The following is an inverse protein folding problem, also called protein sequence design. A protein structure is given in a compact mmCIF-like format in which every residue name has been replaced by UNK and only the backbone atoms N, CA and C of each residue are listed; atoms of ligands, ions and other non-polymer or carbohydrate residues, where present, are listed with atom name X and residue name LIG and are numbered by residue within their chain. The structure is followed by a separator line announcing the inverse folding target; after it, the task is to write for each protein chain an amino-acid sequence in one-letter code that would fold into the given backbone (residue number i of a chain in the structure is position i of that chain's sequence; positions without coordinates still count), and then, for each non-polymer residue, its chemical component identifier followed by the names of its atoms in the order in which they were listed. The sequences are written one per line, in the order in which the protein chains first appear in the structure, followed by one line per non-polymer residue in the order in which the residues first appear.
data_IF_444764368752
#
_entry.id   IF_444764368752
#
_cell.length_a   1.000
_cell.length_b   1.000
_cell.length_c   1.000
_cell.angle_alpha   90.00
_cell.angle_beta   90.00
_cell.angle_gamma   90.00
#
_symmetry.space_group_name_H-M   'P 1'
#
loop_
_entity.id
_entity.type
_entity.pdbx_description
1 polymer ?
#
# COMPACT_ATOMS: atom_id res chain seq x y z
N UNK A 1 8.24 18.48 11.26
CA UNK A 1 7.64 19.19 10.26
C UNK A 1 6.62 18.33 9.94
N UNK A 2 5.65 17.73 10.50
CA UNK A 2 4.50 16.50 9.66
C UNK A 2 3.89 16.78 8.76
N UNK A 3 4.76 16.27 7.54
CA UNK A 3 4.27 16.38 6.12
C UNK A 3 3.04 15.65 5.56
N UNK A 4 2.24 16.24 4.90
CA UNK A 4 0.61 15.51 4.30
C UNK A 4 0.79 14.23 4.15
N UNK A 5 0.09 13.46 4.83
CA UNK A 5 0.10 12.13 4.91
C UNK A 5 -1.27 12.04 4.49
N UNK A 6 -1.65 10.95 4.25
CA UNK A 6 -3.51 10.25 3.95
C UNK A 6 -3.45 8.49 4.18
N UNK A 7 -4.28 8.01 4.79
CA UNK A 7 -4.15 6.67 5.02
C UNK A 7 -5.21 6.22 4.77
N UNK A 8 -5.69 5.12 4.09
CA UNK A 8 -6.62 4.44 3.40
C UNK A 8 -6.47 3.01 3.92
N UNK A 9 -6.88 2.09 4.43
CA UNK A 9 -7.55 0.68 4.68
C UNK A 9 -8.72 0.39 3.34
N UNK A 10 -8.26 -0.45 2.56
CA UNK A 10 -8.89 -1.29 1.91
C UNK A 10 -9.40 -3.03 2.41
N UNK A 11 -10.35 -3.28 2.54
CA UNK A 11 -10.55 -4.71 2.75
C UNK A 11 -10.35 -5.37 1.70
N UNK A 12 -10.04 -6.74 1.13
CA UNK A 12 -9.30 -7.61 -0.07
C UNK A 12 -9.52 -8.58 0.05
N UNK A 13 -9.80 -9.83 -0.61
CA UNK A 13 -10.34 -11.38 -0.70
C UNK A 13 -9.83 -11.32 0.63
N UNK A 14 -10.59 -13.01 0.61
CA UNK A 14 -10.16 -14.10 1.78
C UNK A 14 -9.82 -13.62 3.36
N UNK A 15 -10.41 -12.33 3.63
CA UNK A 15 -9.55 -12.03 4.79
C UNK A 15 -8.59 -10.91 4.96
N UNK A 16 -7.90 -10.51 3.47
CA UNK A 16 -6.72 -9.45 3.73
C UNK A 16 -7.60 -7.96 3.81
N UNK A 17 -6.27 -7.40 4.66
CA UNK A 17 -6.80 -5.75 4.06
C UNK A 17 -5.34 -5.32 3.80
N UNK A 18 -5.81 -4.34 2.85
CA UNK A 18 -4.29 -3.43 2.64
C UNK A 18 -4.50 -2.06 3.15
N UNK A 19 -3.37 -1.92 3.80
CA UNK A 19 -3.69 -0.37 4.48
C UNK A 19 -2.31 0.49 3.70
N UNK A 20 -2.77 1.33 2.97
CA UNK A 20 -2.08 2.44 2.12
C UNK A 20 -1.88 3.40 2.78
N UNK A 21 -0.46 3.93 3.01
CA UNK A 21 -0.27 5.15 3.59
C UNK A 21 0.64 6.40 2.15
N UNK A 22 -0.76 7.37 1.60
CA UNK A 22 0.09 8.29 0.93
C UNK A 22 1.00 9.25 1.67
N UNK A 23 2.27 9.71 1.51
CA UNK A 23 2.64 10.77 1.94
C UNK A 23 3.72 11.83 1.52
N UNK A 24 3.93 12.86 1.84
CA UNK A 24 4.95 13.83 1.24
C UNK A 24 6.15 13.67 1.76
N UNK A 25 7.29 13.64 1.13
CA UNK A 25 8.34 13.47 1.91
C UNK A 25 9.43 14.92 2.39
N UNK A 26 8.78 16.04 1.61
CA UNK A 26 8.90 17.24 1.24
C UNK A 26 7.89 18.12 0.95
N UNK A 27 7.84 19.48 1.45
CA UNK A 27 6.79 20.59 1.62
C UNK A 27 6.42 20.76 -0.22
N UNK A 28 5.18 20.67 -0.10
CA UNK A 28 4.49 20.69 -1.38
C UNK A 28 6.03 19.50 -2.77
N UNK A 29 6.04 18.50 -2.32
CA UNK A 29 6.87 17.87 -3.07
C UNK A 29 5.49 16.84 -3.78
N UNK A 30 6.22 15.75 -4.48
CA UNK A 30 5.82 14.69 -4.87
C UNK A 30 4.82 13.59 -3.75
N UNK A 31 4.53 12.79 -4.06
CA UNK A 31 3.11 12.01 -3.39
C UNK A 31 4.00 10.46 -3.57
N UNK A 32 4.63 9.90 -2.11
CA UNK A 32 4.58 8.59 -2.33
C UNK A 32 3.65 8.04 -1.47
N UNK A 33 4.07 6.33 -1.48
CA UNK A 33 3.23 5.32 -0.93
C UNK A 33 3.86 4.58 -0.04
N UNK A 34 3.16 4.17 0.86
CA UNK A 34 3.69 2.78 2.33
C UNK A 34 2.70 1.94 1.57
N UNK A 35 2.62 0.30 1.13
CA UNK A 35 1.83 -0.53 1.85
C UNK A 35 2.02 -1.24 2.20
N UNK A 36 1.05 -1.79 3.25
CA UNK A 36 1.42 -2.39 4.21
C UNK A 36 -0.14 -4.08 4.24
N UNK A 37 -0.11 -5.12 3.82
CA UNK A 37 -1.08 -6.25 3.69
C UNK A 37 -0.95 -7.00 5.31
N UNK A 38 -2.43 -7.17 5.30
CA UNK A 38 -2.54 -7.96 6.72
C UNK A 38 -3.42 -9.10 6.23
N UNK A 39 -3.73 -10.19 7.11
CA UNK A 39 -4.68 -11.00 6.97
C UNK A 39 -5.14 -11.42 8.61
N UNK A 40 -5.96 -10.83 8.81
CA UNK A 40 -7.27 -11.26 10.66
C UNK A 40 -6.54 -10.17 11.75
N UNK A 41 -6.17 -9.21 10.70
CA UNK A 41 -5.25 -8.29 11.45
C UNK A 41 -3.37 -8.53 11.80
N UNK A 42 -3.16 -9.73 11.08
CA UNK A 42 -1.67 -9.97 11.32
C UNK A 42 -0.72 -9.12 10.27
N UNK A 43 0.15 -8.46 9.95
CA UNK A 43 1.11 -8.62 8.70
C UNK A 43 1.36 -9.67 8.35
N UNK A 44 1.18 -9.47 7.00
CA UNK A 44 1.37 -10.25 5.84
C UNK A 44 2.16 -10.00 4.48
N UNK A 45 3.47 -10.82 4.20
CA UNK A 45 3.95 -9.86 2.90
C UNK A 45 4.87 -9.18 3.72
N UNK A 46 5.71 -8.76 2.29
CA UNK A 46 6.56 -7.93 2.45
C UNK A 46 5.74 -5.91 2.91
N UNK A 47 6.61 -5.14 3.13
CA UNK A 47 6.15 -3.63 3.53
C UNK A 47 6.46 -3.04 2.05
N UNK A 48 5.90 -2.56 1.16
CA UNK A 48 6.29 -2.05 -0.33
C UNK A 48 6.30 -0.69 0.04
N UNK A 49 7.09 0.65 -0.10
CA UNK A 49 7.23 1.43 -0.57
C UNK A 49 7.11 1.86 -2.18
N UNK A 50 7.11 2.90 -2.26
CA UNK A 50 7.28 3.70 -3.86
C UNK A 50 8.61 3.60 -4.16
N UNK A 51 8.82 2.82 -5.03
CA UNK A 51 10.31 2.68 -5.58
C UNK A 51 11.04 4.23 -5.82
N UNK A 52 10.07 4.69 -6.61
CA UNK A 52 10.66 6.25 -7.05
C UNK A 52 9.77 7.51 -6.64
N UNK A 53 9.15 7.80 -5.91
CA UNK A 53 9.46 9.02 -5.35
C UNK A 53 8.13 10.07 -5.48
N UNK A 54 7.25 9.83 -6.74
CA UNK A 54 7.19 10.02 -7.76
C UNK A 54 5.36 10.12 -8.21
N UNK A 55 4.89 10.42 -7.68
CA UNK A 55 3.05 10.55 -7.76
C UNK A 55 2.74 12.00 -7.82
N UNK A 56 2.13 12.80 -8.93
CA UNK A 56 1.27 14.10 -9.09
C UNK A 56 0.40 14.54 -8.11
N UNK A 57 -0.45 13.12 -7.25
CA UNK A 57 -0.67 13.96 -6.54
C UNK A 57 -1.43 12.50 -5.33
N UNK A 58 -1.99 13.09 -4.43
CA UNK A 58 -2.08 11.96 -3.34
C UNK A 58 -3.02 10.98 -3.76
N UNK A 59 -4.27 11.01 -4.37
CA UNK A 59 -5.08 10.25 -5.15
C UNK A 59 -4.19 9.05 -6.26
N UNK A 60 -3.35 9.19 -6.77
CA UNK A 60 -2.54 8.88 -7.56
C UNK A 60 -1.35 8.17 -6.97
N UNK A 61 -1.09 8.63 -5.69
CA UNK A 61 -0.61 7.59 -4.98
C UNK A 61 -1.03 6.76 -4.08
N UNK A 62 -2.01 6.77 -3.57
CA UNK A 62 -3.01 6.19 -3.01
C UNK A 62 -3.46 5.19 -4.12
N UNK A 63 -4.32 5.09 -4.81
CA UNK A 63 -4.25 4.31 -5.98
C UNK A 63 -3.44 3.21 -6.50
N UNK A 64 -2.21 3.96 -6.73
CA UNK A 64 -0.68 3.32 -7.11
C UNK A 64 -0.68 2.21 -5.86
N UNK A 65 -0.52 2.55 -4.10
CA UNK A 65 -0.47 1.98 -3.03
C UNK A 65 -1.28 0.91 -3.23
N UNK A 66 -2.29 0.94 -3.59
CA UNK A 66 -3.68 -0.28 -3.11
C UNK A 66 -3.43 -0.88 -4.61
N UNK A 67 -2.96 -0.55 -5.96
CA UNK A 67 -2.88 -1.40 -6.91
C UNK A 67 -1.48 -2.46 -6.48
N UNK A 68 -0.36 -2.09 -5.54
CA UNK A 68 0.43 -2.93 -5.09
C UNK A 68 0.23 -3.71 -4.20
N UNK A 69 -0.31 -3.11 -3.44
CA UNK A 69 -1.06 -4.58 -1.81
C UNK A 69 -1.77 -5.52 -2.67
N UNK A 70 -2.74 -4.73 -3.90
CA UNK A 70 -3.65 -5.96 -4.90
C UNK A 70 -2.74 -7.10 -4.88
N UNK A 71 -1.62 -6.46 -6.05
CA UNK A 71 -0.78 -7.89 -6.51
C UNK A 71 0.13 -8.45 -5.48
N UNK A 72 0.61 -7.98 -4.04
CA UNK A 72 1.12 -8.63 -2.98
C UNK A 72 0.11 -10.03 -2.43
N UNK A 73 -1.21 -9.59 -2.16
CA UNK A 73 -2.33 -10.89 -1.53
C UNK A 73 -2.46 -11.75 -2.83
N UNK A 74 -2.57 -11.03 -4.42
CA UNK A 74 -2.35 -11.94 -5.51
C UNK A 74 -1.43 -12.58 -5.57
N UNK A 75 -0.23 -12.37 -4.70
CA UNK A 75 0.85 -13.41 -5.27
C UNK A 75 1.11 -14.14 -3.61
N UNK A 76 0.73 -13.32 -2.21
CA UNK A 76 0.43 -14.52 -1.68
C UNK A 76 -0.66 -15.71 -1.63
N UNK A 77 -1.85 -15.43 -2.16
CA UNK A 77 -2.76 -16.65 -2.34
C UNK A 77 -2.53 -17.21 -3.39
N UNK A 78 -1.83 -17.24 -4.25
CA UNK A 78 -1.12 -17.94 -5.11
C UNK A 78 0.03 -18.84 -4.87
N UNK A 79 0.96 -18.31 -3.92
CA UNK A 79 1.69 -19.32 -3.11
C UNK A 79 0.79 -20.12 -2.42
N UNK A 80 -0.23 -20.26 -1.78
CA UNK A 80 -1.02 -20.51 -1.06
C UNK A 80 -1.72 -21.65 -2.02
N UNK A 81 -2.03 -21.87 -2.84
CA UNK A 81 -2.71 -23.23 -3.83
C UNK A 81 -1.65 -24.17 -3.90
N UNK A 82 0.16 -24.24 -3.59
CA UNK A 82 1.21 -25.58 -3.64
C UNK A 82 1.39 -25.83 -2.41
N UNK A 83 0.15 -26.81 -1.65
CA UNK A 83 0.43 -27.35 -0.97
C UNK A 83 -0.47 -28.81 -0.45
#
# INVERSE_FOLDING_TARGET
MSYASHEQVYEYRAGYQIRVRAFQNEYAGPWDYLVQVSRHGTPEGPEVRSPDGHRDNRIDAEMAGRKAGERIVDELLGEDTYD
#
